data_IF_213929098484
#
_entry.id   IF_213929098484
#
_cell.length_a   1.000
_cell.length_b   1.000
_cell.length_c   1.000
_cell.angle_alpha   90.00
_cell.angle_beta   90.00
_cell.angle_gamma   90.00
#
_symmetry.space_group_name_H-M   'P 1'
#
loop_
_entity.id
_entity.type
_entity.pdbx_description
1 polymer ?
#
# COMPACT_ATOMS: atom_id res chain seq x y z
N UNK A 1 -37.65 28.49 -17.18
CA UNK A 1 -37.53 27.31 -17.97
C UNK A 1 -36.32 26.27 -17.28
N UNK A 2 -36.39 25.59 -16.20
CA UNK A 2 -35.38 25.12 -15.60
C UNK A 2 -35.58 23.43 -15.85
N UNK A 3 -35.14 22.77 -16.33
CA UNK A 3 -34.64 21.24 -16.94
C UNK A 3 -34.07 21.16 -15.92
N UNK A 4 -34.64 20.39 -15.10
CA UNK A 4 -34.94 19.48 -13.85
C UNK A 4 -33.84 18.41 -14.47
N UNK A 5 -32.99 17.68 -13.95
CA UNK A 5 -32.26 16.35 -14.12
C UNK A 5 -32.86 14.92 -13.18
N UNK A 6 -33.31 13.66 -13.91
CA UNK A 6 -33.83 13.14 -13.10
C UNK A 6 -31.91 12.38 -11.70
N UNK A 7 -32.88 12.26 -10.77
CA UNK A 7 -31.71 12.04 -9.38
C UNK A 7 -31.98 10.16 -10.24
N UNK A 8 -31.31 9.66 -10.62
CA UNK A 8 -30.89 7.85 -10.47
C UNK A 8 -30.26 7.44 -9.41
N UNK A 9 -31.15 7.20 -8.45
CA UNK A 9 -30.78 6.45 -7.17
C UNK A 9 -30.16 5.36 -7.64
N UNK A 10 -28.72 4.81 -7.76
CA UNK A 10 -28.34 3.35 -7.48
C UNK A 10 -28.41 3.11 -6.24
N UNK A 11 -29.53 2.41 -6.38
CA UNK A 11 -29.80 1.16 -4.93
C UNK A 11 -28.56 0.21 -4.94
N UNK A 12 -27.18 0.79 -4.66
CA UNK A 12 -26.56 -0.36 -4.01
C UNK A 12 -27.40 -1.47 -3.42
N UNK A 13 -27.63 -2.85 -3.42
CA UNK A 13 -28.32 -3.61 -2.67
C UNK A 13 -27.08 -3.98 -2.00
N UNK A 14 -26.24 -4.01 -0.57
CA UNK A 14 -25.44 -4.81 -0.10
C UNK A 14 -26.41 -6.22 0.60
N UNK A 15 -25.80 -7.03 -0.68
CA UNK A 15 -26.07 -8.49 -1.08
C UNK A 15 -25.18 -9.32 0.06
N UNK A 16 -25.19 -9.32 1.10
CA UNK A 16 -24.71 -10.39 2.17
C UNK A 16 -24.88 -11.98 1.58
N UNK A 17 -24.87 -12.07 0.70
CA UNK A 17 -25.23 -13.54 -0.13
C UNK A 17 -24.20 -14.12 0.60
N UNK A 18 -24.03 -15.23 1.38
CA UNK A 18 -23.81 -16.84 1.46
C UNK A 18 -24.22 -17.19 0.50
N UNK A 19 -23.21 -16.97 -0.91
CA UNK A 19 -23.62 -18.01 -1.81
C UNK A 19 -23.02 -19.23 -1.70
N UNK A 20 -23.71 -20.17 -1.64
CA UNK A 20 -23.30 -21.12 -1.67
C UNK A 20 -22.99 -21.95 -3.02
N UNK A 21 -21.66 -21.21 -3.18
CA UNK A 21 -20.74 -21.80 -4.44
C UNK A 21 -21.04 -23.32 -4.41
N UNK A 22 -21.49 -24.19 -5.20
CA UNK A 22 -20.73 -25.58 -5.93
C UNK A 22 -19.67 -25.87 -6.19
N UNK A 23 -18.70 -26.21 -5.53
CA UNK A 23 -17.42 -26.09 -5.50
C UNK A 23 -17.15 -27.57 -6.40
N UNK A 24 -16.20 -27.41 -8.09
CA UNK A 24 -15.83 -27.87 -8.75
C UNK A 24 -14.85 -28.85 -7.59
N UNK A 25 -14.94 -30.12 -7.35
CA UNK A 25 -13.66 -30.54 -6.66
C UNK A 25 -12.77 -30.84 -7.65
N UNK A 26 -11.80 -29.96 -7.32
CA UNK A 26 -10.19 -30.51 -8.28
C UNK A 26 -9.73 -31.40 -7.12
N UNK A 27 -9.77 -32.94 -7.52
CA UNK A 27 -8.76 -34.24 -6.85
C UNK A 27 -7.93 -33.74 -5.95
N UNK A 28 -8.08 -33.77 -4.79
CA UNK A 28 -6.57 -33.82 -3.88
C UNK A 28 -5.61 -35.11 -4.53
N UNK A 29 -4.20 -34.03 -4.57
CA UNK A 29 -3.56 -34.88 -5.04
C UNK A 29 -3.30 -35.08 -3.38
N UNK A 30 -3.28 -36.93 -3.90
CA UNK A 30 -3.12 -37.93 -2.16
C UNK A 30 -1.61 -38.12 -2.52
N UNK A 31 -0.61 -37.61 -1.98
CA UNK A 31 0.52 -38.31 -1.83
C UNK A 31 2.15 -37.49 -1.39
N UNK A 32 2.07 -36.01 -1.78
CA UNK A 32 3.08 -35.10 -1.28
C UNK A 32 3.40 -34.53 0.26
N UNK A 33 4.74 -34.79 1.06
CA UNK A 33 4.50 -34.92 2.02
C UNK A 33 4.22 -33.10 2.64
N UNK A 34 3.35 -32.90 3.69
CA UNK A 34 3.32 -31.54 4.14
C UNK A 34 4.69 -30.71 4.17
N UNK A 35 5.05 -29.78 3.60
CA UNK A 35 6.23 -28.55 4.01
C UNK A 35 5.82 -28.21 5.16
N UNK A 36 6.82 -28.00 5.61
CA UNK A 36 7.23 -27.30 7.22
C UNK A 36 7.42 -25.81 7.66
N UNK A 37 6.18 -25.69 7.94
CA UNK A 37 6.76 -23.68 8.22
C UNK A 37 7.62 -23.61 10.26
N UNK A 38 8.01 -22.93 10.20
CA UNK A 38 8.84 -23.38 11.30
C UNK A 38 9.16 -21.34 11.38
N UNK A 39 9.36 -20.95 13.32
CA UNK A 39 9.90 -19.67 13.08
C UNK A 39 11.44 -19.35 12.73
N UNK A 40 11.65 -18.40 11.69
CA UNK A 40 12.57 -17.85 11.28
C UNK A 40 12.84 -16.52 11.85
N UNK A 41 11.99 -16.07 12.90
CA UNK A 41 12.42 -14.84 13.83
C UNK A 41 11.42 -14.78 14.84
N UNK A 42 11.84 -13.81 15.75
CA UNK A 42 11.11 -13.46 16.73
C UNK A 42 10.06 -12.63 16.72
N UNK A 43 9.08 -13.22 17.39
CA UNK A 43 7.54 -12.40 17.49
C UNK A 43 7.69 -10.52 17.45
N UNK A 44 7.68 -9.73 16.72
CA UNK A 44 7.82 -8.37 16.78
C UNK A 44 6.67 -7.14 16.77
N UNK A 45 6.16 -6.18 17.23
CA UNK A 45 4.81 -5.49 17.18
C UNK A 45 5.38 -4.88 15.82
N UNK A 46 4.02 -5.12 15.27
CA UNK A 46 3.80 -3.85 14.42
C UNK A 46 2.58 -2.84 14.68
N UNK A 47 2.50 -1.63 14.31
CA UNK A 47 1.58 -1.06 14.74
C UNK A 47 -0.20 -0.77 14.38
N UNK A 48 -1.16 -0.51 14.69
CA UNK A 48 -2.55 -0.53 14.20
C UNK A 48 -2.60 0.05 13.07
N UNK A 49 -1.99 0.73 12.43
CA UNK A 49 -1.66 1.79 11.53
C UNK A 49 -0.56 1.36 10.47
N UNK A 50 -0.11 -0.11 10.34
CA UNK A 50 0.99 -0.94 9.76
C UNK A 50 0.71 -0.36 7.72
N UNK A 51 -0.78 -1.44 7.85
CA UNK A 51 -0.78 -1.43 6.78
C UNK A 51 -2.20 -0.67 6.40
N UNK A 52 -1.91 0.29 5.04
CA UNK A 52 -2.55 1.44 4.15
C UNK A 52 -2.76 2.02 3.09
N UNK A 53 -3.22 2.35 2.35
CA UNK A 53 -3.07 3.14 0.85
C UNK A 53 -2.84 4.51 1.02
N UNK A 54 -1.95 4.93 0.03
CA UNK A 54 -1.89 6.40 -0.01
C UNK A 54 -2.97 6.49 -1.17
N UNK A 55 -3.41 7.85 -0.94
CA UNK A 55 -4.85 8.83 -1.62
C UNK A 55 -4.85 9.49 -2.32
N UNK A 56 -4.14 9.97 -3.51
CA UNK A 56 -3.72 11.11 -4.57
C UNK A 56 -4.77 11.79 -5.44
N UNK A 57 -5.39 12.17 -4.65
CA UNK A 57 -6.50 12.58 -5.15
C UNK A 57 -6.35 13.46 -5.99
N UNK A 58 -6.59 13.85 -7.61
CA UNK A 58 -6.23 14.58 -8.42
C UNK A 58 -7.23 14.23 -10.14
N UNK A 59 -7.24 13.69 -10.00
CA UNK A 59 -8.21 13.97 -11.71
C UNK A 59 -9.78 12.85 -11.53
N UNK A 60 -9.54 12.12 -10.24
CA UNK A 60 -11.11 12.01 -10.07
C UNK A 60 -11.50 12.21 -8.59
N UNK A 61 -11.46 13.27 -8.40
CA UNK A 61 -11.32 14.28 -7.08
C UNK A 61 -12.77 14.17 -6.46
N UNK A 62 -13.82 13.93 -7.27
CA UNK A 62 -15.28 14.51 -6.88
C UNK A 62 -15.37 13.13 -5.96
N UNK A 63 -14.61 11.60 -6.36
CA UNK A 63 -14.81 10.91 -6.15
C UNK A 63 -14.46 10.36 -4.29
N UNK A 64 -13.40 11.15 -3.91
CA UNK A 64 -13.46 11.83 -2.59
C UNK A 64 -15.02 11.55 -1.95
N UNK A 65 -15.69 12.33 -2.21
CA UNK A 65 -17.08 12.98 -1.56
C UNK A 65 -18.09 11.82 -1.66
N UNK A 66 -18.24 10.57 -2.12
CA UNK A 66 -18.75 9.80 -2.49
C UNK A 66 -19.11 8.68 -1.48
N UNK A 67 -20.51 8.38 -1.48
CA UNK A 67 -20.46 7.11 0.14
C UNK A 67 -19.56 5.82 -0.48
N UNK A 68 -19.80 5.49 -2.10
CA UNK A 68 -19.69 4.37 -2.60
C UNK A 68 -17.88 4.11 -2.49
N UNK A 69 -17.24 5.22 -2.72
CA UNK A 69 -15.75 5.25 -2.32
C UNK A 69 -15.78 4.88 -1.11
N UNK A 70 -15.79 5.43 0.43
CA UNK A 70 -15.76 5.43 1.50
C UNK A 70 -16.37 3.98 2.01
N UNK A 71 -17.47 3.36 1.59
CA UNK A 71 -17.96 2.05 1.91
C UNK A 71 -16.35 1.05 0.88
N UNK A 72 -16.35 0.81 -0.18
CA UNK A 72 -15.13 0.26 -0.74
C UNK A 72 -13.97 0.54 0.02
N UNK A 73 -13.67 1.39 0.60
CA UNK A 73 -12.50 1.87 0.96
C UNK A 73 -12.37 1.04 2.10
N UNK A 74 -13.92 1.12 3.35
CA UNK A 74 -13.94 0.45 4.49
C UNK A 74 -14.11 -1.02 4.34
N UNK A 75 -14.40 -1.45 3.41
CA UNK A 75 -14.37 -3.14 2.99
C UNK A 75 -12.84 -3.74 2.71
N UNK A 76 -12.15 -2.78 2.46
CA UNK A 76 -10.43 -3.19 2.57
C UNK A 76 -9.98 -3.18 4.06
N UNK A 77 -10.71 -2.88 4.75
CA UNK A 77 -10.10 -2.58 6.19
C UNK A 77 -8.38 -2.44 6.65
N UNK A 78 -8.25 -0.45 5.77
CA UNK A 78 -7.03 -0.68 5.95
C UNK A 78 -7.14 0.19 7.45
N UNK A 79 -5.63 0.05 7.74
CA UNK A 79 -4.99 0.63 9.31
C UNK A 79 -5.01 1.74 8.63
N UNK A 80 -4.68 2.22 7.65
CA UNK A 80 -4.08 3.79 7.84
C UNK A 80 -4.57 4.21 5.97
N UNK A 81 -4.55 5.55 5.98
CA UNK A 81 -4.78 6.58 5.18
C UNK A 81 -3.91 7.38 5.12
N UNK A 82 -3.25 7.88 4.27
CA UNK A 82 -2.25 8.88 3.49
C UNK A 82 -3.02 10.18 3.09
N UNK A 83 -2.87 11.24 4.01
CA UNK A 83 -3.49 12.32 3.74
C UNK A 83 -2.93 13.41 3.92
N UNK A 84 -2.57 14.49 2.77
CA UNK A 84 -2.68 13.99 1.11
C UNK A 84 -1.20 13.04 0.95
N UNK A 85 -1.36 12.56 -0.30
CA UNK A 85 -0.92 11.63 -0.69
C UNK A 85 -0.13 11.95 -1.90
N UNK A 86 1.36 11.64 -2.05
CA UNK A 86 2.26 11.39 -3.47
C UNK A 86 2.45 12.84 -3.81
N UNK A 87 3.29 13.43 -5.19
CA UNK A 87 3.00 14.39 -5.39
C UNK A 87 2.21 15.35 -5.39
N UNK A 88 0.88 15.58 -5.22
CA UNK A 88 -0.01 16.29 -5.12
C UNK A 88 0.28 17.12 -3.53
N UNK A 89 0.52 16.19 -2.81
CA UNK A 89 0.78 16.50 -1.40
C UNK A 89 1.57 18.11 -1.23
N UNK A 90 2.39 18.09 -2.24
CA UNK A 90 3.81 18.85 -2.56
C UNK A 90 2.78 20.41 -2.83
N UNK A 91 1.28 20.16 -3.57
CA UNK A 91 0.85 21.51 -4.04
C UNK A 91 -0.75 21.72 -3.45
N UNK A 92 -0.84 21.17 -2.52
CA UNK A 92 -2.14 21.17 -1.93
C UNK A 92 -2.29 22.41 -0.80
N UNK A 93 -3.64 22.49 -1.25
CA UNK A 93 -4.18 23.64 -0.50
C UNK A 93 -5.18 23.38 0.57
N UNK A 94 -5.22 23.49 1.28
CA UNK A 94 -6.26 22.46 2.44
C UNK A 94 -7.46 23.37 2.57
N UNK A 95 -7.43 24.86 2.50
CA UNK A 95 -8.57 25.89 2.83
C UNK A 95 -9.36 26.10 1.78
N UNK A 96 -8.87 25.60 0.55
CA UNK A 96 -9.47 25.74 -1.08
C UNK A 96 -10.47 23.92 -1.56
N UNK A 97 -9.30 23.10 -0.87
CA UNK A 97 -9.41 21.61 -1.28
C UNK A 97 -8.74 21.22 -2.46
N UNK A 98 -7.74 22.14 -2.79
CA UNK A 98 -7.56 22.09 -4.45
C UNK A 98 -5.98 22.66 -4.33
N UNK A 99 -5.62 22.29 -5.64
CA UNK A 99 -4.04 22.56 -5.78
C UNK A 99 -3.88 24.30 -5.29
N UNK A 100 -2.77 24.79 -5.26
CA UNK A 100 -2.53 26.11 -4.93
C UNK A 100 -2.21 26.67 -6.76
N UNK A 101 -3.06 27.58 -7.05
CA UNK A 101 -2.61 28.25 -8.83
C UNK A 101 -1.62 29.19 -8.80
N UNK A 102 -0.02 28.99 -9.07
CA UNK A 102 0.77 30.00 -8.74
C UNK A 102 1.78 29.58 -9.18
N UNK A 103 2.86 30.27 -9.90
CA UNK A 103 3.84 30.09 -10.17
C UNK A 103 4.82 29.77 -9.76
N UNK A 104 5.58 28.33 -10.81
CA UNK A 104 6.03 27.32 -10.11
C UNK A 104 5.61 25.73 -9.84
N UNK A 105 4.00 25.65 -9.29
CA UNK A 105 3.19 24.83 -9.89
C UNK A 105 3.62 24.44 -11.26
N UNK A 106 3.93 23.09 -10.87
CA UNK A 106 3.89 22.53 -12.41
C UNK A 106 2.58 22.51 -13.18
N UNK A 107 2.51 22.84 -14.33
CA UNK A 107 1.53 23.41 -15.23
C UNK A 107 -0.08 22.06 -15.12
N UNK A 108 0.79 21.03 -15.33
CA UNK A 108 -0.56 19.58 -15.41
C UNK A 108 -1.30 19.68 -14.07
N UNK A 109 -0.37 19.82 -12.55
CA UNK A 109 -1.63 20.41 -11.30
C UNK A 109 -2.71 21.48 -11.92
N UNK A 110 -1.94 23.01 -12.38
CA UNK A 110 -2.70 23.88 -12.15
C UNK A 110 -4.05 23.71 -13.21
N UNK A 111 -3.45 22.81 -14.30
CA UNK A 111 -4.91 22.46 -14.70
C UNK A 111 -6.26 21.45 -14.35
N UNK A 112 -5.13 20.68 -13.98
CA UNK A 112 -6.19 19.78 -13.22
C UNK A 112 -7.22 20.35 -12.06
N UNK A 113 -6.22 21.13 -11.39
CA UNK A 113 -7.28 22.32 -10.49
C UNK A 113 -8.38 22.93 -10.88
N UNK A 114 -8.21 23.67 -11.73
CA UNK A 114 -9.47 24.31 -12.47
C UNK A 114 -10.64 23.10 -12.72
N UNK A 115 -10.09 22.14 -12.70
CA UNK A 115 -11.13 21.15 -13.22
C UNK A 115 -11.78 20.08 -11.83
N UNK A 116 -10.99 19.97 -11.18
CA UNK A 116 -11.08 19.64 -9.67
C UNK A 116 -12.09 19.81 -8.55
N UNK A 117 -13.51 18.80 -8.69
CA UNK A 117 -14.13 19.04 -7.27
C UNK A 117 -13.06 19.39 -6.12
N UNK A 118 -13.67 20.38 -5.27
CA UNK A 118 -12.56 20.43 -3.99
C UNK A 118 -12.56 19.38 -3.18
N UNK A 119 -11.69 19.11 -2.35
CA UNK A 119 -11.67 18.24 -1.62
C UNK A 119 -11.27 18.82 0.18
N UNK A 120 -12.03 18.80 0.78
CA UNK A 120 -11.96 19.82 2.35
C UNK A 120 -11.77 18.93 3.25
N UNK A 121 -11.32 19.27 4.53
CA UNK A 121 -10.55 18.41 5.15
C UNK A 121 -11.64 17.77 5.86
N UNK A 122 -12.79 18.53 5.84
CA UNK A 122 -14.07 17.63 6.30
C UNK A 122 -14.28 16.11 5.70
N UNK A 123 -14.31 16.36 3.95
CA UNK A 123 -14.31 15.07 3.64
C UNK A 123 -13.24 14.25 3.61
N UNK A 124 -12.12 14.16 4.06
CA UNK A 124 -11.00 13.50 4.56
C UNK A 124 -11.37 13.11 5.72
N UNK A 125 -11.62 13.47 6.46
CA UNK A 125 -12.16 13.28 8.25
C UNK A 125 -13.59 12.06 7.89
N UNK A 126 -14.07 12.48 7.00
CA UNK A 126 -15.14 10.75 6.65
C UNK A 126 -14.46 9.95 6.33
N UNK A 127 -13.95 10.01 5.01
CA UNK A 127 -13.13 8.85 4.71
C UNK A 127 -12.16 8.07 5.31
N UNK A 128 -11.97 8.92 6.59
CA UNK A 128 -10.49 8.17 7.61
C UNK A 128 -11.59 7.42 8.86
N UNK A 129 -12.90 8.02 9.01
CA UNK A 129 -14.15 7.17 9.83
C UNK A 129 -14.35 6.48 9.83
N UNK A 130 -15.22 6.74 8.33
CA UNK A 130 -15.69 5.47 7.47
C UNK A 130 -14.70 3.98 7.47
N UNK A 131 -13.52 4.12 6.49
CA UNK A 131 -12.58 3.40 6.46
C UNK A 131 -11.95 2.48 8.03
N UNK A 132 -12.42 3.53 9.12
CA UNK A 132 -11.49 2.98 10.36
C UNK A 132 -10.58 3.07 10.10
N UNK A 133 -9.50 4.15 9.83
CA UNK A 133 -7.88 4.26 9.54
C UNK A 133 -7.45 5.17 10.33
N UNK A 134 -6.08 5.21 10.59
CA UNK A 134 -5.44 6.27 11.21
C UNK A 134 -5.20 7.14 10.02
N UNK A 135 -4.90 8.45 10.20
CA UNK A 135 -4.21 9.34 8.86
C UNK A 135 -2.88 9.79 8.94
N UNK A 136 -2.51 9.61 8.00
CA UNK A 136 -1.20 10.09 7.25
C UNK A 136 -0.41 11.26 7.05
N UNK A 137 -0.56 12.19 7.98
CA UNK A 137 -0.86 13.51 7.44
C UNK A 137 0.70 14.05 6.21
N UNK A 138 0.37 13.67 5.03
CA UNK A 138 1.65 14.29 4.44
C UNK A 138 1.88 15.80 4.04
N UNK A 139 2.49 16.51 4.90
CA UNK A 139 2.92 18.07 4.88
C UNK A 139 3.68 19.15 3.58
N UNK A 140 2.71 19.97 2.96
CA UNK A 140 3.01 20.96 2.18
C UNK A 140 4.16 21.73 2.53
N UNK A 141 5.89 21.32 2.10
CA UNK A 141 6.36 21.70 2.86
C UNK A 141 7.07 22.56 1.17
N UNK A 142 6.62 22.52 0.40
CA UNK A 142 6.70 23.34 -1.34
C UNK A 142 6.14 24.85 -1.84
N UNK A 143 4.64 24.33 -1.43
CA UNK A 143 4.31 25.68 -1.88
C UNK A 143 2.74 25.91 -0.47
N UNK A 144 3.54 25.36 0.15
CA UNK A 144 2.66 26.41 1.81
C UNK A 144 3.66 26.50 2.95
N UNK A 145 3.41 27.17 4.13
CA UNK A 145 4.59 27.32 4.97
C UNK A 145 3.91 26.83 6.21
N UNK A 146 5.03 26.69 7.20
CA UNK A 146 4.86 26.05 8.39
C UNK A 146 3.95 26.54 9.69
N UNK A 147 3.81 27.99 9.61
CA UNK A 147 2.36 28.37 9.94
C UNK A 147 1.23 27.98 9.44
N UNK A 148 0.61 27.37 8.17
CA UNK A 148 -0.17 27.22 7.65
C UNK A 148 -0.60 25.72 7.55
N UNK A 149 0.37 24.54 7.59
CA UNK A 149 0.39 23.08 7.92
C UNK A 149 0.30 23.10 9.31
N UNK A 150 0.73 23.47 10.09
CA UNK A 150 0.09 23.90 11.45
C UNK A 150 -1.38 24.29 12.16
N UNK A 151 -1.49 25.27 11.33
CA UNK A 151 -3.29 25.55 11.03
C UNK A 151 -3.93 24.25 10.55
N UNK A 152 -3.54 23.66 9.44
CA UNK A 152 -4.23 22.25 8.76
C UNK A 152 -4.89 21.24 9.96
N UNK A 153 -3.22 21.14 10.36
CA UNK A 153 -2.88 19.51 11.43
C UNK A 153 -4.34 20.26 12.94
N UNK A 154 -4.22 21.36 13.23
CA UNK A 154 -5.62 22.19 14.51
C UNK A 154 -6.10 21.87 13.50
N UNK A 155 -6.82 22.35 12.37
CA UNK A 155 -8.21 22.05 12.17
C UNK A 155 -8.34 20.52 11.81
N UNK A 156 -7.58 19.63 11.57
CA UNK A 156 -7.70 18.36 11.36
C UNK A 156 -8.01 17.41 12.70
N UNK A 157 -7.79 17.85 13.67
CA UNK A 157 -7.75 17.26 15.16
C UNK A 157 -8.94 17.94 15.70
N UNK A 158 -9.22 19.19 14.78
CA UNK A 158 -10.74 19.78 15.71
C UNK A 158 -11.94 18.92 15.01
N UNK A 159 -11.75 18.53 13.46
CA UNK A 159 -12.49 17.20 12.86
C UNK A 159 -12.30 15.73 13.33
N UNK A 160 -11.86 15.82 14.25
CA UNK A 160 -11.49 13.95 15.10
C UNK A 160 -10.60 13.35 14.38
N UNK A 161 -9.52 14.12 13.25
CA UNK A 161 -8.85 13.20 12.73
C UNK A 161 -7.69 13.31 13.96
N UNK A 162 -7.07 11.96 14.42
CA UNK A 162 -5.71 11.82 15.14
C UNK A 162 -4.41 12.47 14.72
N UNK A 163 -3.80 13.47 14.99
CA UNK A 163 -2.09 13.96 14.98
C UNK A 163 -1.49 12.95 15.62
N UNK A 164 -1.24 11.62 14.94
CA UNK A 164 -0.35 11.03 15.24
C UNK A 164 0.88 10.87 14.22
N UNK A 165 0.76 10.42 12.88
CA UNK A 165 1.44 10.32 11.68
C UNK A 165 1.54 11.90 11.02
N UNK A 166 3.19 11.71 10.87
CA UNK A 166 2.85 12.81 9.64
C UNK A 166 4.30 13.19 9.03
N UNK A 167 4.28 12.97 7.83
CA UNK A 167 5.05 13.22 6.56
C UNK A 167 5.79 14.54 6.21
N UNK A 168 6.78 14.86 5.77
CA UNK A 168 7.17 16.43 5.46
C UNK A 168 7.51 15.75 4.21
N UNK A 169 7.09 15.94 3.57
CA UNK A 169 6.62 16.43 1.75
C UNK A 169 6.73 14.88 1.34
N UNK A 170 6.22 14.97 0.05
CA UNK A 170 7.16 13.40 -0.80
C UNK A 170 7.94 13.90 -2.12
N UNK A 171 8.76 12.97 -2.15
CA UNK A 171 9.93 13.02 -2.89
C UNK A 171 11.06 13.97 -3.19
N UNK A 172 10.78 15.04 -2.85
CA UNK A 172 11.49 16.05 -2.51
C UNK A 172 12.81 15.84 -3.42
N UNK A 173 13.29 14.91 -3.23
CA UNK A 173 14.44 14.37 -4.62
C UNK A 173 14.73 14.56 -5.90
N UNK A 174 13.46 14.85 -6.19
CA UNK A 174 12.90 15.28 -7.62
C UNK A 174 13.25 16.55 -8.02
N UNK A 175 13.49 17.04 -9.13
CA UNK A 175 13.55 18.52 -9.74
C UNK A 175 12.06 18.75 -10.58
N UNK A 176 11.47 20.02 -9.43
CA UNK A 176 10.26 21.15 -9.80
C UNK A 176 11.43 22.05 -9.30
N UNK A 177 10.22 23.54 -9.89
CA UNK A 177 10.93 24.67 -10.10
C UNK A 177 10.62 25.36 -8.16
N UNK A 178 9.52 24.73 -7.84
CA UNK A 178 9.16 25.02 -6.13
C UNK A 178 9.95 24.07 -5.35
N UNK A 179 10.19 23.01 -5.63
CA UNK A 179 11.06 22.16 -5.09
C UNK A 179 12.59 22.45 -4.44
N UNK A 180 13.15 22.81 -5.73
CA UNK A 180 14.54 23.46 -6.08
C UNK A 180 14.40 24.69 -4.93
N UNK A 181 13.67 25.46 -5.46
CA UNK A 181 13.41 26.92 -4.73
C UNK A 181 13.05 26.45 -3.08
N UNK A 182 12.09 25.74 -2.72
CA UNK A 182 12.41 25.42 -1.40
C UNK A 182 13.01 24.47 -0.24
N UNK A 183 14.21 23.55 -0.67
CA UNK A 183 14.39 22.87 -0.47
C UNK A 183 15.83 22.49 -1.68
N UNK A 184 16.56 23.71 -1.67
CA UNK A 184 17.33 23.78 -3.00
C UNK A 184 18.90 22.25 -3.02
N UNK A 185 19.20 21.89 -1.91
CA UNK A 185 20.03 20.76 -1.20
C UNK A 185 19.25 19.79 -0.19
N UNK A 186 20.23 18.52 -0.58
CA UNK A 186 19.49 17.46 0.40
C UNK A 186 19.84 18.01 2.00
N UNK A 187 20.81 18.57 2.30
CA UNK A 187 20.90 19.52 3.53
C UNK A 187 20.22 20.57 3.95
N UNK A 188 19.93 20.93 2.82
CA UNK A 188 18.69 22.27 3.17
C UNK A 188 17.64 21.81 3.45
N UNK A 189 17.32 20.54 2.73
CA UNK A 189 16.07 19.50 3.66
C UNK A 189 15.87 19.51 5.11
N UNK A 190 17.46 18.68 4.77
CA UNK A 190 17.18 18.17 6.52
C UNK A 190 17.42 19.32 7.91
N UNK A 191 18.01 20.31 7.24
CA UNK A 191 17.87 21.59 8.31
C UNK A 191 16.46 21.97 8.31
N UNK A 192 15.46 22.04 6.77
CA UNK A 192 13.94 22.75 7.08
C UNK A 192 13.11 21.78 7.67
N UNK A 193 13.71 20.33 7.68
CA UNK A 193 12.77 19.19 8.35
C UNK A 193 12.93 19.54 9.90
N UNK A 194 14.27 19.47 10.38
CA UNK A 194 14.68 19.69 11.90
C UNK A 194 13.54 21.16 11.92
N UNK A 195 13.47 21.80 11.61
CA UNK A 195 12.53 23.21 11.91
C UNK A 195 11.50 22.62 12.70
N UNK A 196 10.88 21.89 11.11
CA UNK A 196 9.50 21.98 11.24
C UNK A 196 9.13 20.60 12.44
N UNK A 197 9.93 19.68 12.65
CA UNK A 197 9.83 18.34 13.58
C UNK A 197 9.41 19.42 14.96
N UNK A 198 10.38 19.96 15.45
CA UNK A 198 10.13 20.79 16.02
C UNK A 198 9.34 21.46 16.85
N UNK A 199 8.73 21.98 16.13
CA UNK A 199 7.34 23.02 15.98
C UNK A 199 6.20 21.78 16.21
N UNK A 200 6.40 20.83 15.15
CA UNK A 200 5.18 19.93 15.31
C UNK A 200 5.10 19.57 16.56
N UNK A 201 6.33 18.95 17.10
CA UNK A 201 6.32 18.02 18.36
C UNK A 201 5.74 19.33 19.74
N UNK A 202 6.22 20.50 19.55
CA UNK A 202 5.98 21.52 20.35
C UNK A 202 4.57 21.80 20.35
N UNK A 203 3.51 21.03 19.54
CA UNK A 203 2.06 21.23 19.06
C UNK A 203 0.94 20.44 19.37
N UNK A 204 2.33 18.98 18.96
CA UNK A 204 1.47 18.10 18.97
C UNK A 204 2.91 16.48 19.42
N UNK A 205 2.55 16.66 21.07
CA UNK A 205 3.87 16.22 21.49
C UNK A 205 4.06 14.52 21.32
N UNK A 206 2.93 13.98 20.59
CA UNK A 206 2.63 12.36 20.48
C UNK A 206 2.49 12.04 19.07
N UNK A 207 2.99 13.36 18.32
CA UNK A 207 3.19 13.13 16.92
C UNK A 207 4.50 12.26 16.37
N UNK A 208 4.16 11.24 15.36
CA UNK A 208 5.49 10.70 15.16
C UNK A 208 5.97 11.52 13.76
N UNK A 209 6.92 11.87 13.58
CA UNK A 209 6.97 12.43 12.13
C UNK A 209 8.47 12.28 11.09
N UNK A 210 8.02 12.13 9.88
CA UNK A 210 8.81 11.27 9.11
C UNK A 210 9.26 12.64 8.20
N UNK A 211 10.98 12.48 8.09
CA UNK A 211 11.39 13.21 6.52
C UNK A 211 11.59 11.97 5.50
N UNK A 212 11.63 12.63 4.17
CA UNK A 212 11.48 12.12 2.88
C UNK A 212 13.20 11.61 2.57
N UNK A 213 13.14 10.05 2.63
CA UNK A 213 14.00 9.36 1.99
C UNK A 213 14.02 8.90 0.73
N UNK A 214 15.12 8.75 0.28
CA UNK A 214 15.19 8.16 -1.42
C UNK A 214 15.21 6.39 -1.04
N UNK A 215 15.70 5.71 0.02
CA UNK A 215 16.33 4.52 0.08
C UNK A 215 17.50 3.80 -0.94
N UNK A 216 18.10 5.12 -1.17
CA UNK A 216 19.14 4.61 -2.37
C UNK A 216 18.70 3.64 -3.42
N UNK A 217 19.23 3.63 -4.50
CA UNK A 217 19.39 3.32 -5.92
C UNK A 217 20.53 2.85 -6.45
N UNK A 218 21.04 1.48 -6.76
CA UNK A 218 22.63 1.71 -7.81
C UNK A 218 22.50 2.52 -8.63
N UNK A 219 21.43 2.45 -9.70
CA UNK A 219 21.09 3.38 -10.81
C UNK A 219 21.48 4.72 -10.71
N UNK A 220 21.53 5.42 -9.46
CA UNK A 220 21.79 6.88 -9.15
C UNK A 220 23.35 7.00 -9.07
N UNK A 221 24.11 8.23 -9.65
CA UNK A 221 25.17 8.09 -8.86
C UNK A 221 25.89 9.53 -8.16
N UNK A 222 26.30 9.08 -7.43
CA UNK A 222 26.60 10.24 -6.20
C UNK A 222 26.38 11.50 -6.92
N UNK A 223 26.72 11.72 -7.89
CA UNK A 223 27.32 12.89 -8.46
C UNK A 223 25.31 13.78 -8.59
N UNK A 224 24.80 13.46 -8.66
CA UNK A 224 22.99 13.72 -8.73
C UNK A 224 22.40 14.05 -7.29
N UNK A 225 21.40 14.83 -7.80
CA UNK A 225 20.95 14.80 -6.33
C UNK A 225 20.04 13.39 -5.82
N UNK A 226 19.67 12.70 -5.90
CA UNK A 226 18.92 11.73 -5.97
C UNK A 226 20.08 9.99 -5.20
N UNK A 227 21.29 10.47 -5.93
CA UNK A 227 22.42 9.62 -5.52
C UNK A 227 23.01 10.19 -3.76
N UNK A 228 22.95 11.51 -3.28
CA UNK A 228 23.29 11.82 -2.19
C UNK A 228 22.49 12.05 -1.70
N UNK A 229 20.57 11.52 -1.75
CA UNK A 229 19.72 12.15 -1.03
C UNK A 229 20.16 11.95 0.44
N UNK A 230 20.37 11.16 0.74
CA UNK A 230 19.69 10.10 1.95
C UNK A 230 20.77 10.57 3.07
N UNK A 231 22.03 10.27 2.02
CA UNK A 231 23.19 10.80 2.87
C UNK A 231 23.37 12.61 3.53
N UNK A 232 22.77 13.60 2.46
CA UNK A 232 23.04 14.77 2.33
C UNK A 232 21.69 15.38 3.69
N UNK A 233 20.33 14.63 4.01
CA UNK A 233 19.41 14.99 4.48
C UNK A 233 19.65 14.07 6.08
N UNK A 234 20.19 13.13 6.32
CA UNK A 234 20.80 12.60 7.71
C UNK A 234 22.15 12.97 7.96
N UNK A 235 23.14 13.94 7.27
CA UNK A 235 24.09 14.65 8.00
C UNK A 235 23.50 15.81 8.66
N UNK A 236 22.42 16.03 8.41
CA UNK A 236 21.39 17.55 9.20
C UNK A 236 20.06 17.69 9.52
N UNK A 237 19.43 16.54 9.75
CA UNK A 237 18.39 16.30 9.96
C UNK A 237 18.90 15.97 11.26
N UNK A 238 17.49 16.40 12.30
CA UNK A 238 17.48 15.63 13.58
C UNK A 238 16.07 16.01 14.33
N UNK A 239 15.37 14.91 15.02
CA UNK A 239 14.10 14.96 15.75
C UNK A 239 13.18 13.82 15.10
N UNK A 240 13.38 13.23 14.48
CA UNK A 240 12.77 12.52 13.05
C UNK A 240 12.53 11.71 14.19
N UNK A 241 11.25 10.49 13.51
CA UNK A 241 11.15 9.23 14.14
C UNK A 241 11.09 8.33 13.12
N UNK A 242 11.04 8.81 11.79
CA UNK A 242 10.87 7.82 10.75
C UNK A 242 11.60 8.32 9.08
N UNK A 243 11.59 7.42 8.51
CA UNK A 243 12.22 8.24 7.24
C UNK A 243 11.12 7.16 6.11
N UNK A 244 10.67 7.98 5.35
CA UNK A 244 9.68 7.41 4.03
C UNK A 244 10.68 7.15 2.90
N UNK A 245 9.41 6.04 2.41
CA UNK A 245 10.27 5.10 1.37
C UNK A 245 9.89 4.87 0.44
N UNK A 246 10.18 4.94 -0.84
CA UNK A 246 8.99 4.85 -1.97
C UNK A 246 9.30 3.74 -2.91
N UNK A 247 9.38 2.17 -2.65
CA UNK A 247 10.19 1.24 -3.60
C UNK A 247 8.75 1.02 -4.53
N UNK A 248 8.97 1.13 -5.89
CA UNK A 248 8.74 0.65 -7.13
C UNK A 248 9.43 -0.61 -7.64
N UNK A 249 8.72 -1.95 -8.50
CA UNK A 249 9.88 -2.43 -8.98
C UNK A 249 8.90 -2.29 -10.38
N UNK A 250 9.56 -2.54 -11.63
CA UNK A 250 9.64 -2.63 -12.83
C UNK A 250 9.56 -4.53 -13.24
N UNK A 251 8.84 -4.48 -14.05
CA UNK A 251 8.20 -6.19 -14.38
C UNK A 251 9.03 -6.29 -15.91
N UNK A 252 9.14 -7.48 -16.48
CA UNK A 252 9.28 -7.75 -18.26
C UNK A 252 8.15 -6.91 -18.59
N UNK A 253 8.43 -6.26 -20.02
CA UNK A 253 7.15 -5.79 -20.71
C UNK A 253 6.58 -6.69 -21.51
N UNK A 254 5.32 -6.87 -21.99
CA UNK A 254 4.70 -7.18 -23.09
C UNK A 254 3.54 -8.57 -22.31
N UNK A 255 3.23 -9.21 -23.07
CA UNK A 255 2.43 -10.36 -22.01
C UNK A 255 2.79 -11.41 -21.39
N UNK A 256 1.78 -11.48 -19.94
CA UNK A 256 2.61 -12.26 -19.31
C UNK A 256 3.10 -13.79 -19.88
N UNK A 257 3.84 -14.61 -20.19
CA UNK A 257 4.14 -15.79 -20.16
C UNK A 257 4.48 -16.54 -19.35
N UNK A 258 4.67 -18.40 -19.28
CA UNK A 258 5.55 -18.69 -18.24
C UNK A 258 6.91 -18.71 -17.95
N UNK A 259 7.63 -17.82 -18.95
CA UNK A 259 8.84 -17.61 -18.32
C UNK A 259 9.41 -16.14 -17.59
N UNK A 260 8.44 -15.39 -18.50
CA UNK A 260 8.10 -14.02 -17.61
C UNK A 260 7.74 -14.27 -15.89
N UNK A 261 6.75 -14.99 -15.82
CA UNK A 261 6.12 -15.01 -14.30
C UNK A 261 7.28 -15.45 -13.68
N UNK A 262 8.26 -16.04 -13.72
CA UNK A 262 9.22 -16.03 -12.64
C UNK A 262 9.82 -14.58 -12.01
N UNK A 263 10.61 -14.04 -13.02
CA UNK A 263 10.69 -12.32 -12.92
C UNK A 263 9.64 -11.64 -12.72
N UNK A 264 8.56 -11.81 -12.45
CA UNK A 264 7.22 -10.91 -12.12
C UNK A 264 7.36 -11.36 -10.52
N UNK A 265 7.08 -12.48 -10.47
CA UNK A 265 7.09 -13.08 -8.89
C UNK A 265 8.39 -12.61 -7.75
N UNK A 266 9.46 -12.68 -8.87
CA UNK A 266 10.90 -12.46 -7.70
C UNK A 266 11.26 -10.62 -7.94
N UNK A 267 10.38 -10.03 -8.88
CA UNK A 267 10.97 -8.62 -8.39
C UNK A 267 10.64 -7.96 -7.27
N UNK A 268 9.19 -8.16 -6.38
CA UNK A 268 9.18 -7.50 -5.54
C UNK A 268 10.41 -7.86 -4.51
N UNK A 269 10.67 -9.07 -4.02
CA UNK A 269 12.00 -9.50 -3.29
C UNK A 269 13.20 -8.84 -3.24
N UNK A 270 13.04 -8.58 -5.00
CA UNK A 270 14.34 -8.02 -5.19
C UNK A 270 14.49 -6.46 -5.15
N UNK A 271 13.34 -6.15 -4.94
CA UNK A 271 13.43 -4.81 -4.96
C UNK A 271 13.20 -4.50 -3.32
N UNK A 272 12.68 -5.29 -2.26
CA UNK A 272 12.90 -5.58 -1.33
C UNK A 272 14.76 -5.60 -0.42
N UNK A 273 15.32 -6.00 -1.13
CA UNK A 273 16.56 -6.35 -1.07
C UNK A 273 17.56 -4.87 -1.43
N UNK A 274 16.79 -4.45 -2.26
CA UNK A 274 17.44 -3.09 -2.59
C UNK A 274 17.10 -1.64 -1.60
N UNK A 275 15.71 -1.84 -0.76
CA UNK A 275 15.30 -1.06 0.68
C UNK A 275 16.44 -1.24 1.77
N UNK A 276 16.21 -2.71 2.00
CA UNK A 276 17.28 -2.78 2.38
C UNK A 276 18.72 -2.41 3.06
N UNK A 277 19.33 -2.50 1.69
CA UNK A 277 20.44 -2.33 1.46
C UNK A 277 20.69 -0.34 1.34
N UNK A 278 20.09 0.48 0.68
CA UNK A 278 19.88 1.68 0.44
C UNK A 278 19.29 2.35 1.55
N UNK A 279 18.17 1.67 1.80
CA UNK A 279 17.47 2.66 2.70
C UNK A 279 17.65 1.92 4.47
N UNK A 280 17.41 1.06 4.59
CA UNK A 280 16.90 0.54 5.65
C UNK A 280 18.16 0.15 6.93
N UNK A 281 19.11 0.20 5.82
CA UNK A 281 20.88 -0.10 6.84
C UNK A 281 21.48 1.24 7.06
N UNK A 282 20.56 2.30 6.34
CA UNK A 282 21.51 3.67 6.49
C UNK A 282 20.44 4.63 7.88
N UNK A 283 19.69 4.12 8.02
CA UNK A 283 18.84 5.03 9.10
C UNK A 283 19.09 4.74 10.66
N UNK A 284 19.09 6.35 11.27
CA UNK A 284 19.52 6.39 13.08
C UNK A 284 19.15 5.19 13.84
N UNK A 285 20.02 4.98 14.47
CA UNK A 285 19.41 4.05 15.96
C UNK A 285 17.67 4.91 16.23
N UNK A 286 17.13 4.26 16.56
CA UNK A 286 15.94 4.56 17.01
C UNK A 286 14.64 4.89 15.72
N UNK A 287 15.31 5.33 14.85
CA UNK A 287 14.57 5.65 13.31
C UNK A 287 14.30 4.53 12.96
N UNK A 288 12.88 4.54 12.05
CA UNK A 288 11.85 3.67 11.69
C UNK A 288 11.81 4.16 10.52
N UNK A 289 11.23 3.38 9.16
CA UNK A 289 11.18 3.17 7.78
C UNK A 289 9.44 3.21 8.11
N UNK A 290 9.29 4.24 7.33
CA UNK A 290 7.75 4.82 6.63
C UNK A 290 7.43 4.40 4.99
N UNK A 291 6.93 3.00 4.71
CA UNK A 291 7.16 2.53 3.23
C UNK A 291 5.93 2.97 2.35
N UNK A 292 5.52 4.74 2.52
CA UNK A 292 4.73 5.17 2.03
C UNK A 292 3.97 5.67 0.59
N UNK A 293 4.88 5.06 -0.40
CA UNK A 293 4.47 4.48 -1.51
C UNK A 293 5.15 3.38 -2.21
N UNK A 294 4.24 2.42 -2.59
CA UNK A 294 4.96 1.70 -3.00
C UNK A 294 3.93 0.47 -4.15
N UNK A 295 4.09 -0.21 -5.11
CA UNK A 295 3.57 -1.13 -6.10
C UNK A 295 4.36 -1.31 -6.97
N UNK A 296 3.84 -1.93 -8.16
CA UNK A 296 4.37 -2.48 -9.42
C UNK A 296 5.00 -0.82 -10.00
N UNK A 297 5.47 -0.84 -10.71
CA UNK A 297 5.69 0.80 -11.41
C UNK A 297 4.36 0.72 -12.45
N UNK A 298 3.94 1.89 -12.13
CA UNK A 298 2.37 2.55 -13.26
C UNK A 298 2.43 2.25 -14.67
N UNK A 299 3.81 2.19 -14.93
CA UNK A 299 3.67 1.64 -16.38
C UNK A 299 3.45 0.31 -16.83
N UNK A 300 3.52 -0.82 -15.95
CA UNK A 300 4.04 -2.32 -16.05
C UNK A 300 2.47 -2.48 -17.20
N UNK A 301 2.98 -3.61 -17.76
CA UNK A 301 1.65 -4.25 -18.73
C UNK A 301 0.71 -5.18 -17.89
N UNK A 302 1.35 -5.46 -16.68
CA UNK A 302 0.85 -6.48 -15.87
C UNK A 302 -0.31 -5.66 -14.83
N UNK A 303 -0.37 -4.53 -15.21
CA UNK A 303 -1.48 -3.88 -14.00
C UNK A 303 -2.81 -4.40 -14.23
N UNK A 304 -3.80 -5.04 -13.18
CA UNK A 304 -5.00 -5.13 -12.87
C UNK A 304 -4.98 -6.80 -13.47
N UNK A 305 -3.27 -7.65 -13.42
CA UNK A 305 -3.28 -9.27 -13.49
C UNK A 305 -3.57 -9.76 -12.29
N UNK A 306 -3.81 -10.77 -12.04
CA UNK A 306 -3.90 -11.78 -11.03
C UNK A 306 -2.26 -11.75 -9.80
N UNK A 307 -1.46 -12.05 -11.13
CA UNK A 307 0.11 -11.63 -11.28
C UNK A 307 0.51 -10.47 -10.66
N UNK A 308 0.22 -9.61 -10.84
CA UNK A 308 0.07 -8.55 -9.99
C UNK A 308 -0.37 -7.99 -8.80
N UNK A 309 -1.21 -8.37 -7.94
CA UNK A 309 -1.95 -9.21 -6.57
C UNK A 309 -0.82 -9.91 -5.84
N UNK A 310 -0.38 -11.51 -6.68
CA UNK A 310 0.64 -11.80 -6.18
C UNK A 310 2.09 -11.13 -5.96
N UNK A 311 2.29 -10.59 -6.41
CA UNK A 311 3.47 -9.82 -6.40
C UNK A 311 3.63 -8.55 -5.42
N UNK A 312 2.41 -7.59 -5.09
CA UNK A 312 2.59 -6.92 -3.91
C UNK A 312 1.83 -7.60 -2.79
N UNK A 313 1.53 -8.93 -2.51
CA UNK A 313 1.40 -9.90 -1.58
C UNK A 313 2.67 -10.06 -0.73
N UNK A 314 3.36 -10.59 -1.97
CA UNK A 314 4.93 -10.63 -2.10
C UNK A 314 6.06 -9.93 -1.38
N UNK A 315 5.37 -8.45 -1.56
CA UNK A 315 5.85 -7.40 -1.01
C UNK A 315 5.72 -7.40 -0.02
N UNK A 316 4.32 -6.98 0.49
CA UNK A 316 3.65 -6.96 1.94
C UNK A 316 4.04 -8.14 2.93
N UNK A 317 4.25 -9.28 2.56
CA UNK A 317 4.91 -10.44 3.68
C UNK A 317 6.58 -10.63 4.12
N UNK A 318 7.25 -9.71 3.12
CA UNK A 318 8.62 -9.23 3.12
C UNK A 318 8.45 -8.18 4.26
N UNK A 319 7.98 -7.11 3.72
CA UNK A 319 7.66 -5.79 4.55
C UNK A 319 7.27 -6.07 5.93
N UNK A 320 6.55 -7.25 6.52
CA UNK A 320 6.25 -7.45 7.59
C UNK A 320 7.18 -8.65 8.17
N UNK A 321 8.35 -8.80 7.48
CA UNK A 321 9.56 -9.59 8.24
C UNK A 321 10.34 -8.14 8.54
N UNK A 322 10.29 -7.02 8.10
CA UNK A 322 11.22 -5.75 8.36
C UNK A 322 10.55 -5.22 9.59
N UNK A 323 11.88 -5.84 11.28
CA UNK A 323 12.06 -4.73 12.01
C UNK A 323 11.99 -3.36 12.10
N UNK A 324 12.27 -2.91 10.92
CA UNK A 324 12.74 -1.15 10.73
C UNK A 324 11.73 -0.67 10.38
N UNK A 325 10.44 -1.43 9.45
CA UNK A 325 9.35 -1.21 8.97
C UNK A 325 8.20 -1.01 9.57
N UNK A 326 7.07 0.08 10.49
CA UNK A 326 6.43 0.21 10.62
C UNK A 326 5.11 1.11 10.77
N UNK A 327 5.51 0.94 8.83
CA UNK A 327 4.24 1.83 8.43
C UNK A 327 4.33 1.17 6.89
N UNK A 328 3.65 0.84 6.12
CA UNK A 328 3.28 0.91 4.49
C UNK A 328 1.99 1.18 3.95
N UNK A 329 2.15 1.92 2.81
CA UNK A 329 1.06 2.47 2.35
C UNK A 329 1.19 2.27 1.09
N UNK A 330 0.18 0.78 0.05
CA UNK A 330 -0.10 0.60 -1.12
C UNK A 330 -0.44 1.73 -2.20
N UNK A 331 0.63 1.97 -3.27
CA UNK A 331 0.35 3.01 -4.30
C UNK A 331 -1.14 2.12 -4.77
N UNK A 332 -2.08 2.75 -5.35
CA UNK A 332 -3.21 3.81 -4.37
C UNK A 332 -4.65 2.98 -4.01
N UNK A 333 -5.49 4.21 -3.19
CA UNK A 333 -5.94 3.10 -2.78
C UNK A 333 -7.80 3.32 -4.08
N UNK A 334 -6.88 4.38 -4.65
CA UNK A 334 -8.03 4.59 -5.71
C UNK A 334 -7.06 5.25 -7.07
N UNK A 335 -7.25 4.69 -8.61
CA UNK A 335 -6.56 5.18 -9.70
C UNK A 335 -7.63 4.68 -10.95
N UNK A 336 -7.08 5.15 -11.99
CA UNK A 336 -7.76 5.44 -13.17
C UNK A 336 -6.95 4.55 -14.02
N UNK A 337 -6.02 3.82 -13.62
CA UNK A 337 -5.34 2.05 -14.25
C UNK A 337 -5.39 1.30 -13.19
N UNK A 338 -5.46 -0.08 -13.95
CA UNK A 338 -6.37 -0.87 -12.40
C UNK A 338 -4.75 -1.75 -11.79
N UNK A 339 -4.09 -0.49 -11.36
CA UNK A 339 -2.85 -0.61 -10.66
C UNK A 339 -3.37 -0.76 -9.08
N UNK A 340 -4.14 0.53 -9.00
CA UNK A 340 -4.76 1.04 -7.22
C UNK A 340 -5.46 -0.30 -6.84
N UNK A 341 -5.69 -0.39 -5.73
CA UNK A 341 -6.73 -1.26 -4.94
C UNK A 341 -8.16 -0.93 -5.70
N UNK A 342 -8.20 -0.25 -5.49
CA UNK A 342 -9.75 0.59 -5.99
C UNK A 342 -9.93 0.76 -7.42
N UNK A 343 -10.82 0.15 -8.55
CA UNK A 343 -11.14 0.73 -10.26
C UNK A 343 -11.70 2.41 -9.74
N UNK A 344 -11.36 3.28 -10.17
CA UNK A 344 -11.98 4.70 -10.44
C UNK A 344 -13.10 4.42 -11.58
N UNK A 345 -13.09 3.69 -12.68
CA UNK A 345 -13.80 3.99 -13.37
C UNK A 345 -14.30 2.78 -14.35
N UNK A 346 -14.98 2.41 -14.94
CA UNK A 346 -15.66 1.27 -15.81
C UNK A 346 -14.28 1.01 -17.16
N UNK A 347 -13.26 1.79 -17.40
CA UNK A 347 -12.44 1.48 -18.53
C UNK A 347 -10.99 1.69 -17.75
N UNK A 348 -10.74 0.72 -16.59
CA UNK A 348 -9.52 1.09 -16.25
C UNK A 348 -8.58 -0.17 -16.78
N UNK A 349 -9.00 -0.80 -18.24
CA UNK A 349 -8.10 -1.41 -18.88
C UNK A 349 -8.16 -0.62 -20.35
N UNK A 350 -8.79 0.60 -20.73
CA UNK A 350 -9.28 0.97 -21.64
C UNK A 350 -10.68 0.93 -22.07
N UNK A 351 -11.12 0.34 -23.32
CA UNK A 351 -12.33 0.33 -23.50
C UNK A 351 -12.81 -1.05 -22.69
N UNK A 352 -11.90 -2.28 -23.06
CA UNK A 352 -12.41 -3.94 -23.02
C UNK A 352 -11.10 -4.33 -21.94
N UNK A 353 -11.41 -5.07 -21.24
CA UNK A 353 -12.95 -5.53 -20.29
C UNK A 353 -13.12 -4.58 -19.85
N UNK A 354 -14.24 -4.44 -19.81
CA UNK A 354 -14.72 -3.23 -18.66
C UNK A 354 -14.50 -3.54 -17.37
N UNK A 355 -15.04 -2.66 -16.53
CA UNK A 355 -14.46 -2.78 -15.06
C UNK A 355 -15.58 -2.03 -14.54
N UNK A 356 -15.68 -2.03 -12.93
CA UNK A 356 -16.85 -2.33 -12.08
C UNK A 356 -15.91 -1.02 -11.35
N UNK A 357 -16.65 0.19 -11.46
CA UNK A 357 -16.11 1.54 -10.50
C UNK A 357 -15.96 0.86 -8.96
N UNK A 358 -14.91 1.53 -8.32
CA UNK A 358 -15.08 0.80 -7.23
C UNK A 358 -14.86 -0.58 -6.54
N UNK A 359 -15.24 -1.24 -7.25
CA UNK A 359 -14.86 -2.92 -7.17
C UNK A 359 -13.21 -2.85 -6.73
N UNK A 360 -12.82 -3.75 -6.08
CA UNK A 360 -11.07 -3.81 -5.58
C UNK A 360 -10.98 -4.82 -7.57
N UNK A 361 -9.30 -4.32 -7.32
CA UNK A 361 -8.52 -4.95 -8.15
C UNK A 361 -8.40 -5.89 -8.21
N UNK A 362 -7.35 -6.35 -8.53
CA UNK A 362 -6.31 -7.68 -8.50
C UNK A 362 -5.68 -7.25 -7.07
N UNK A 363 -5.02 -6.13 -6.98
CA UNK A 363 -4.38 -5.97 -5.79
C UNK A 363 -5.03 -5.74 -4.52
N UNK A 364 -6.69 -5.41 -4.95
CA UNK A 364 -7.54 -4.88 -3.54
C UNK A 364 -7.86 -6.02 -3.13
N UNK A 365 -8.51 -7.01 -3.77
CA UNK A 365 -8.12 -8.61 -3.95
C UNK A 365 -7.35 -9.38 -2.87
N UNK A 366 -6.53 -8.97 -3.67
CA UNK A 366 -5.01 -9.47 -3.11
C UNK A 366 -4.89 -8.84 -1.00
N UNK A 367 -4.84 -8.04 -1.30
CA UNK A 367 -4.39 -7.01 -0.26
C UNK A 367 -5.68 -7.15 0.68
N UNK A 368 -6.93 -7.10 0.21
CA UNK A 368 -8.22 -7.05 1.39
C UNK A 368 -8.07 -8.52 2.20
N UNK A 369 -7.35 -9.52 1.51
CA UNK A 369 -7.66 -10.59 2.32
C UNK A 369 -6.49 -10.80 3.17
N UNK A 370 -5.39 -9.91 3.39
CA UNK A 370 -4.60 -9.68 4.24
C UNK A 370 -4.74 -8.54 5.33
N UNK A 371 -5.36 -7.82 5.10
CA UNK A 371 -5.52 -6.45 5.83
C UNK A 371 -5.99 -6.45 7.13
N UNK A 372 -7.29 -7.64 7.12
CA UNK A 372 -7.94 -7.27 8.39
C UNK A 372 -7.03 -8.08 9.45
N UNK A 373 -6.10 -9.10 9.47
CA UNK A 373 -5.46 -9.75 10.37
C UNK A 373 -4.25 -8.52 10.84
N UNK A 374 -3.91 -7.57 9.58
CA UNK A 374 -2.75 -6.31 10.52
C UNK A 374 -3.30 -4.99 10.90
N UNK A 375 -4.88 -5.34 10.99
CA UNK A 375 -5.39 -4.33 11.54
C UNK A 375 -5.52 -4.05 12.97
N UNK A 376 -5.96 -3.34 13.84
CA UNK A 376 -5.71 -2.91 15.18
C UNK A 376 -4.60 -3.49 16.40
N UNK A 377 -3.09 -4.20 15.35
CA UNK A 377 -1.88 -4.17 15.93
C UNK A 377 -2.03 -5.24 16.19
N UNK A 378 -0.84 -5.33 15.54
CA UNK A 378 -0.36 -7.13 15.88
C UNK A 378 1.64 -7.42 16.61
N UNK A 379 1.65 -8.71 17.05
CA UNK A 379 2.96 -8.79 16.88
C UNK A 379 3.13 -10.13 15.90
N UNK A 380 4.04 -10.14 15.15
CA UNK A 380 4.23 -10.78 13.65
C UNK A 380 5.69 -11.15 13.41
N UNK A 381 5.82 -12.36 12.91
CA UNK A 381 7.30 -13.40 12.78
C UNK A 381 6.99 -14.05 11.46
N UNK A 382 8.52 -13.90 10.53
CA UNK A 382 8.54 -14.48 9.88
C UNK A 382 8.32 -16.05 10.02
N UNK A 383 7.97 -16.90 9.20
CA UNK A 383 7.71 -18.07 9.53
C UNK A 383 9.05 -18.97 8.02
N UNK A 384 9.88 -19.49 8.08
CA UNK A 384 11.08 -20.52 7.09
C UNK A 384 9.74 -21.35 6.89
N UNK A 385 10.01 -21.44 5.11
CA UNK A 385 8.92 -22.83 4.73
C UNK A 385 9.90 -24.28 4.44
N UNK A 386 10.48 -24.68 5.05
CA UNK A 386 11.48 -25.87 4.68
C UNK A 386 10.69 -26.34 3.88
N UNK A 387 12.02 -26.87 2.89
CA UNK A 387 11.73 -27.69 1.67
C UNK A 387 10.63 -26.68 0.72
N UNK A 388 10.42 -25.25 0.74
CA UNK A 388 9.93 -24.84 -0.11
C UNK A 388 10.49 -24.43 -1.44
N UNK A 389 9.43 -25.16 -2.69
CA UNK A 389 10.20 -24.90 -4.51
C UNK A 389 10.26 -23.85 -3.99
N UNK A 390 11.65 -23.17 -5.36
CA UNK A 390 11.84 -21.89 -5.53
C UNK A 390 11.00 -21.05 -6.76
N UNK A 391 11.06 -20.16 -6.78
CA UNK A 391 10.35 -19.60 -7.90
C UNK A 391 11.34 -19.92 -8.86
N UNK A 392 10.92 -20.40 -10.09
CA UNK A 392 11.86 -21.15 -10.94
C UNK A 392 13.08 -19.95 -11.54
N UNK A 393 14.21 -20.31 -11.91
CA UNK A 393 14.96 -19.95 -12.18
C UNK A 393 15.95 -18.84 -11.17
N UNK A 394 15.47 -18.93 -10.02
CA UNK A 394 15.54 -17.90 -8.87
C UNK A 394 15.99 -18.89 -7.80
N UNK A 395 16.71 -17.85 -6.58
CA UNK A 395 16.87 -19.09 -5.06
C UNK A 395 16.21 -18.45 -4.10
N UNK A 396 14.71 -18.06 -4.44
CA UNK A 396 13.73 -17.29 -3.59
C UNK A 396 12.87 -18.56 -3.03
N UNK A 397 12.45 -18.94 -1.83
CA UNK A 397 11.06 -19.34 -1.63
C UNK A 397 9.59 -18.97 -2.48
N UNK A 398 9.29 -19.86 -2.84
CA UNK A 398 7.72 -19.86 -3.84
C UNK A 398 6.46 -19.99 -2.56
N UNK A 399 6.53 -20.60 -1.25
CA UNK A 399 5.93 -20.62 -0.06
C UNK A 399 6.44 -19.89 0.94
N UNK A 400 5.61 -18.89 1.63
CA UNK A 400 6.07 -17.69 2.35
C UNK A 400 5.10 -17.79 3.12
N UNK A 401 5.03 -17.69 4.40
CA UNK A 401 4.17 -17.54 5.32
C UNK A 401 4.89 -16.10 6.43
N UNK A 402 4.21 -16.01 7.15
CA UNK A 402 3.89 -15.10 8.36
C UNK A 402 3.03 -15.37 9.53
N UNK A 403 3.47 -15.22 10.62
CA UNK A 403 2.82 -15.74 11.56
C UNK A 403 2.12 -14.64 12.23
N UNK A 404 1.14 -14.12 12.69
CA UNK A 404 0.60 -13.28 13.95
C UNK A 404 -0.08 -13.93 15.20
N UNK A 405 0.57 -13.32 16.08
CA UNK A 405 0.97 -14.50 17.67
C UNK A 405 -1.10 -13.94 18.13
N UNK A 406 -1.40 -15.04 17.80
CA UNK A 406 -2.85 -14.95 18.71
C UNK A 406 -3.96 -14.80 17.55
N UNK A 407 -3.41 -14.67 16.21
CA UNK A 407 -4.64 -13.90 15.09
C UNK A 407 -4.32 -15.12 14.07
N UNK A 408 -3.66 -15.72 14.08
CA UNK A 408 -3.13 -16.93 12.86
C UNK A 408 -2.27 -16.42 11.63
N UNK A 409 -2.33 -16.70 10.72
CA UNK A 409 -1.36 -16.89 9.43
C UNK A 409 -1.42 -16.00 8.06
N UNK A 410 -0.73 -15.56 7.85
CA UNK A 410 -0.86 -15.34 5.88
C UNK A 410 0.04 -16.27 5.49
N UNK A 411 -0.61 -16.33 4.19
CA UNK A 411 0.47 -17.65 3.50
C UNK A 411 0.04 -16.87 2.06
N UNK A 412 1.25 -17.56 1.24
CA UNK A 412 1.38 -17.28 -0.20
C UNK A 412 1.78 -18.41 -1.14
N UNK A 413 1.18 -18.85 -1.67
CA UNK A 413 2.10 -19.77 -2.54
C UNK A 413 2.12 -19.67 -3.64
N UNK A 414 2.88 -19.21 -4.40
CA UNK A 414 3.73 -19.16 -5.83
C UNK A 414 3.67 -20.19 -6.48
N UNK A 415 3.51 -21.31 -6.04
CA UNK A 415 3.39 -22.36 -7.19
C UNK A 415 2.86 -22.79 -8.45
N UNK A 416 2.78 -23.69 -9.35
CA UNK A 416 2.24 -23.67 -10.22
C UNK A 416 1.20 -25.14 -9.72
N UNK A 417 1.37 -25.37 -8.22
CA UNK A 417 0.62 -26.63 -8.13
C UNK A 417 0.03 -26.30 -6.11
N UNK A 418 -1.10 -27.01 -6.30
CA UNK A 418 -1.30 -26.98 -4.63
C UNK A 418 -0.06 -27.87 -3.90
N UNK A 419 -0.07 -26.82 -2.45
CA UNK A 419 0.70 -27.30 -1.75
C UNK A 419 -0.08 -27.00 -0.71
N UNK A 420 0.80 -28.31 0.82
CA UNK A 420 -0.08 -28.54 1.75
C UNK A 420 1.12 -28.03 2.78
N UNK A 421 0.63 -27.01 3.72
CA UNK A 421 2.13 -26.95 4.71
C UNK A 421 1.46 -26.68 6.06
N UNK A 422 2.31 -27.31 7.14
CA UNK A 422 2.10 -27.40 8.62
C UNK A 422 2.96 -26.59 9.29
N UNK A 423 1.64 -25.32 10.18
CA UNK A 423 2.41 -24.88 11.17
C UNK A 423 2.94 -25.16 12.33
N UNK A 424 4.45 -25.22 12.46
CA UNK A 424 4.93 -25.89 13.26
C UNK A 424 4.46 -25.33 14.79
N UNK A 425 4.39 -26.17 15.73
CA UNK A 425 4.28 -25.69 17.10
C UNK A 425 4.74 -23.92 17.41
N UNK A 426 3.23 -23.38 17.59
CA UNK A 426 2.94 -21.42 18.01
C UNK A 426 2.68 -20.56 17.53
N UNK A 427 1.92 -20.90 15.65
CA UNK A 427 1.38 -20.53 15.21
C UNK A 427 -0.43 -21.80 15.05
N UNK A 428 0.06 -22.77 15.29
CA UNK A 428 -1.27 -23.97 14.94
C UNK A 428 -2.12 -23.96 15.98
N UNK A 429 -3.63 -22.72 15.69
CA UNK A 429 -4.58 -23.26 15.98
C UNK A 429 -5.47 -23.48 14.82
N UNK A 430 -6.55 -24.60 15.71
CA UNK A 430 -7.48 -25.08 14.72
C UNK A 430 -8.45 -23.14 14.00
N UNK A 431 -8.92 -23.36 12.84
CA UNK A 431 -9.58 -22.27 12.46
C UNK A 431 -9.88 -21.90 11.10
N UNK A 432 -10.29 -20.90 10.33
CA UNK A 432 -10.31 -20.88 9.10
C UNK A 432 -9.56 -20.61 8.12
N UNK A 433 -9.27 -21.18 7.16
CA UNK A 433 -8.40 -21.11 5.64
C UNK A 433 -9.09 -20.27 4.82
N UNK A 434 -9.18 -18.94 4.80
CA UNK A 434 -9.71 -18.30 3.60
C UNK A 434 -8.50 -18.25 2.49
N UNK A 435 -9.25 -18.71 1.39
CA UNK A 435 -8.30 -18.80 0.27
C UNK A 435 -8.80 -18.25 -1.07
N UNK A 436 -7.97 -17.51 -1.69
CA UNK A 436 -8.26 -16.74 -2.98
C UNK A 436 -7.12 -16.87 -4.39
N UNK A 437 -7.57 -17.67 -5.13
CA UNK A 437 -6.69 -17.80 -6.57
C UNK A 437 -7.09 -17.56 -7.83
N UNK A 438 -6.56 -17.00 -9.01
CA UNK A 438 -6.47 -17.08 -9.97
C UNK A 438 -5.53 -17.37 -11.29
N UNK A 439 -5.80 -17.75 -12.49
CA UNK A 439 -5.08 -17.65 -13.22
C UNK A 439 -4.01 -16.48 -13.25
N UNK A 440 -2.79 -16.50 -13.18
CA UNK A 440 -2.08 -15.15 -13.16
C UNK A 440 -1.84 -14.09 -14.21
N UNK A 441 -2.57 -15.10 -15.38
CA UNK A 441 -2.92 -13.82 -16.49
C UNK A 441 -4.27 -13.37 -16.42
N UNK A 442 -5.03 -14.02 -15.87
CA UNK A 442 -6.50 -13.44 -15.53
C UNK A 442 -6.19 -12.02 -15.56
N UNK A 443 -6.72 -11.18 -16.01
CA UNK A 443 -7.30 -9.73 -15.74
C UNK A 443 -8.75 -9.64 -14.63
N UNK A 444 -8.60 -8.83 -13.16
CA UNK A 444 -9.65 -9.13 -12.73
C UNK A 444 -10.07 -7.77 -12.70
N UNK A 445 -11.25 -7.60 -12.64
CA UNK A 445 -12.20 -5.89 -13.61
C UNK A 445 -13.22 -5.80 -12.34
N UNK A 446 -13.62 -6.90 -11.25
CA UNK A 446 -14.32 -6.54 -10.40
C UNK A 446 -15.66 -7.35 -9.97
N UNK A 447 -15.77 -7.99 -11.46
CA UNK A 447 -17.16 -8.35 -11.40
C UNK A 447 -17.02 -10.18 -10.71
N UNK A 448 -18.35 -10.15 -10.36
CA UNK A 448 -18.06 -11.40 -9.64
C UNK A 448 -17.51 -12.81 -10.56
N UNK A 449 -17.25 -13.88 -10.04
CA UNK A 449 -16.72 -15.09 -10.10
C UNK A 449 -15.31 -15.04 -11.25
N UNK A 450 -14.89 -13.98 -10.79
CA UNK A 450 -13.33 -13.82 -11.80
C UNK A 450 -12.14 -14.59 -10.90
N UNK A 451 -12.32 -14.67 -9.57
CA UNK A 451 -11.37 -15.13 -8.42
C UNK A 451 -11.93 -16.09 -7.94
N UNK A 452 -11.06 -17.04 -7.65
CA UNK A 452 -12.00 -18.32 -6.81
C UNK A 452 -11.22 -18.03 -5.51
N UNK A 453 -12.51 -18.44 -4.72
CA UNK A 453 -12.50 -18.21 -3.07
C UNK A 453 -12.71 -19.84 -2.27
N UNK A 454 -12.16 -20.06 -1.78
CA UNK A 454 -12.24 -20.94 -0.47
C UNK A 454 -12.01 -20.46 0.89
N UNK A 455 -13.11 -21.01 1.76
CA UNK A 455 -13.13 -20.80 3.49
C UNK A 455 -13.04 -22.49 3.67
N UNK A 456 -12.32 -22.88 4.18
CA UNK A 456 -12.36 -24.10 5.12
C UNK A 456 -12.00 -24.17 6.78
N UNK A 457 -12.59 -24.75 7.55
CA UNK A 457 -12.29 -25.29 8.90
C UNK A 457 -11.10 -25.88 8.34
N UNK A 458 -9.69 -25.60 9.00
CA UNK A 458 -9.10 -26.30 9.13
C UNK A 458 -8.27 -26.83 10.55
N UNK A 459 -7.86 -28.13 10.16
CA UNK A 459 -7.25 -28.84 11.20
C UNK A 459 -6.04 -29.44 10.81
N UNK A 460 -4.76 -29.19 11.33
CA UNK A 460 -3.58 -29.61 10.73
C UNK A 460 -3.38 -29.02 9.24
N UNK A 461 -2.37 -29.87 8.79
CA UNK A 461 -2.04 -28.98 7.30
C UNK A 461 -2.22 -28.58 6.57
N UNK A 462 -2.44 -27.35 6.16
CA UNK A 462 -3.29 -25.82 5.53
C UNK A 462 -2.79 -26.56 3.80
N UNK A 463 -4.14 -26.67 3.42
CA UNK A 463 -4.36 -26.84 1.65
C UNK A 463 -4.19 -25.52 0.84
N UNK A 464 -2.99 -25.20 0.65
CA UNK A 464 -2.78 -23.62 0.13
C UNK A 464 -2.97 -23.80 -1.79
N UNK A 465 -4.35 -23.70 -2.24
CA UNK A 465 -4.09 -23.63 -3.96
C UNK A 465 -2.91 -23.20 -4.48
N UNK A 466 -2.92 -23.89 -5.82
CA UNK A 466 -1.58 -22.92 -6.71
C UNK A 466 -1.76 -21.05 -6.73
N UNK A 467 -1.09 -20.74 -6.78
CA UNK A 467 -0.89 -19.18 -7.00
C UNK A 467 -2.10 -18.49 -6.17
N UNK A 468 -2.29 -18.45 -5.16
CA UNK A 468 -2.93 -17.97 -3.82
C UNK A 468 -1.96 -17.35 -2.89
N UNK A 469 -3.59 -16.20 -2.62
CA UNK A 469 -2.78 -15.74 -1.81
C UNK A 469 -4.70 -16.53 -0.19
N UNK A 470 -3.50 -16.73 1.10
CA UNK A 470 -4.21 -17.18 1.97
C UNK A 470 -4.20 -16.91 3.58
N UNK A 471 -5.23 -16.36 4.41
CA UNK A 471 -5.28 -16.06 5.33
C UNK A 471 -5.98 -17.21 6.40
N UNK A 472 -5.34 -17.66 7.29
CA UNK A 472 -5.89 -18.70 8.10
C UNK A 472 -6.02 -17.42 9.84
N UNK A 473 -7.42 -17.90 9.95
CA UNK A 473 -8.15 -16.75 10.85
C UNK A 473 -7.77 -17.78 12.19
N UNK A 474 -7.18 -17.38 13.57
CA UNK A 474 -8.01 -17.94 14.90
C UNK A 474 -8.60 -16.37 15.61
#
# INVERSE_FOLDING_TARGET
>A
MTRSRPLIVVLIAIVLLGGAYTSRGGGATTGATPLTARAATRYHAIPSAFAGFNAPFRKNSWQALTPELRQAAAGLAPGALRVFGGTTANYWNWRTGKFFDKAGVPPAFRAASRQMTPVYLSDWADLIREANADPVFDLNLVSSSLSDQLAMLRAARDLGMPIRRIELGNELYFHAPLIDRAVPTPKAYGRKATRWIRAIKGQFPHARVAAVGFGGSPSWPSRTRRGRWDRGVLSTLRGEDAITFHPYWKTPPGRLTRARLSKVLAAPLRRLSLLRYGGLRQLPNGVVAWVTEWNISHKSSLRGTWANGLSDAEYLLGLLGERRVRQEDLQALIFGNPFAALFANAEAFGDTPSTVPFAPTAVGRALGELYPLLSGGARVRQLAVRDSPRIPGTRLAAVRAVALQGRGALLLNLTGHQRRVRLASGPACDGTLDSVWAPPAARITGHAGEISHRAVESQGPLSLPRRSVNRLSC
#
